data_IF_652451532884
#
_entry.id   IF_652451532884
#
_cell.length_a   1.000
_cell.length_b   1.000
_cell.length_c   1.000
_cell.angle_alpha   90.00
_cell.angle_beta   90.00
_cell.angle_gamma   90.00
#
_symmetry.space_group_name_H-M   'P 1'
#
loop_
_entity.id
_entity.type
_entity.pdbx_description
1 polymer ?
#
# COMPACT_ATOMS: atom_id res chain seq x y z
N UNK A 1 1.15 -0.61 20.94
CA UNK A 1 1.90 -0.78 20.02
C UNK A 1 2.98 -2.11 20.54
N UNK A 2 3.00 -3.16 20.67
CA UNK A 2 3.26 -4.89 20.67
C UNK A 2 4.65 -4.82 19.94
N UNK A 3 5.40 -5.22 20.33
CA UNK A 3 6.60 -5.25 19.68
C UNK A 3 6.77 -6.48 20.00
N UNK A 4 7.61 -7.55 18.88
CA UNK A 4 8.19 -8.77 19.08
C UNK A 4 9.34 -8.73 19.76
N UNK A 5 9.70 -9.89 20.85
CA UNK A 5 11.33 -10.12 20.42
C UNK A 5 11.94 -10.27 19.24
N UNK A 6 13.28 -9.27 19.50
CA UNK A 6 14.03 -9.55 18.55
C UNK A 6 13.60 -8.50 17.12
N UNK A 7 12.59 -7.43 17.42
CA UNK A 7 12.51 -6.16 17.18
C UNK A 7 12.13 -4.92 17.69
N UNK A 8 13.17 -3.83 17.24
CA UNK A 8 13.23 -2.66 18.54
C UNK A 8 12.71 -1.24 17.44
N UNK A 9 12.10 -0.24 18.13
CA UNK A 9 11.67 0.80 17.90
C UNK A 9 12.48 2.24 18.23
N UNK A 10 12.45 3.13 16.97
CA UNK A 10 13.12 4.10 17.21
C UNK A 10 12.68 5.26 16.55
N UNK A 11 12.64 6.21 16.96
CA UNK A 11 12.76 7.90 16.56
C UNK A 11 13.63 8.14 15.64
N UNK A 12 13.54 8.57 14.15
CA UNK A 12 14.70 9.12 13.19
C UNK A 12 14.28 10.33 13.48
N UNK A 13 15.06 11.53 13.58
CA UNK A 13 14.74 13.17 13.29
C UNK A 13 15.23 13.14 11.91
N UNK A 14 14.15 13.40 11.21
CA UNK A 14 14.80 14.27 9.79
C UNK A 14 14.38 16.11 9.29
N UNK A 15 14.38 16.74 8.34
CA UNK A 15 14.23 17.80 8.46
C UNK A 15 12.77 17.72 7.97
N UNK A 16 11.74 17.02 8.31
CA UNK A 16 10.33 17.05 7.44
C UNK A 16 9.91 16.36 8.48
N UNK A 17 10.04 15.51 9.39
CA UNK A 17 9.19 14.97 10.77
C UNK A 17 10.31 14.33 11.69
N UNK A 18 9.91 13.88 12.75
CA UNK A 18 10.38 12.66 13.34
C UNK A 18 9.53 11.68 12.67
N UNK A 19 10.39 10.58 12.41
CA UNK A 19 9.95 9.29 12.00
C UNK A 19 9.95 8.11 12.89
N UNK A 20 9.19 7.09 13.26
CA UNK A 20 9.31 5.96 13.49
C UNK A 20 9.60 4.76 12.63
N UNK A 21 10.39 4.47 12.92
CA UNK A 21 11.39 3.34 12.29
C UNK A 21 11.21 2.07 13.02
N UNK A 22 11.46 0.48 12.72
CA UNK A 22 11.42 -0.67 13.42
C UNK A 22 12.85 -0.72 12.57
N UNK A 23 13.71 -1.82 13.82
CA UNK A 23 14.87 -2.44 13.17
C UNK A 23 14.69 -4.05 13.88
N UNK A 24 15.38 -5.12 12.96
CA UNK A 24 15.67 -6.18 13.10
C UNK A 24 16.86 -6.19 14.41
N UNK A 25 16.67 -6.42 15.45
CA UNK A 25 17.80 -7.08 16.47
C UNK A 25 19.28 -7.71 15.82
N UNK A 26 20.69 -7.22 16.38
CA UNK A 26 21.48 -8.05 15.57
C UNK A 26 21.76 -7.88 14.11
N UNK A 27 20.83 -7.22 13.49
CA UNK A 27 21.42 -6.96 11.81
C UNK A 27 21.96 -5.73 11.81
N UNK A 28 23.37 -5.65 11.05
CA UNK A 28 24.42 -4.85 10.87
C UNK A 28 23.80 -3.92 10.41
N UNK A 29 24.09 -2.46 11.27
CA UNK A 29 24.13 -0.96 10.36
C UNK A 29 24.82 -0.96 9.59
N UNK A 30 25.87 -1.21 9.05
CA UNK A 30 26.76 -0.92 8.07
C UNK A 30 26.46 -1.43 6.70
N UNK A 31 25.60 -2.70 7.47
CA UNK A 31 25.44 -3.72 5.94
C UNK A 31 24.65 -2.80 4.38
N UNK A 32 25.72 -3.53 3.52
CA UNK A 32 25.68 -2.55 2.10
C UNK A 32 24.30 -2.84 1.21
N UNK A 33 23.96 -1.75 0.53
CA UNK A 33 22.52 -1.23 0.25
C UNK A 33 21.70 -2.48 -0.50
N UNK A 34 22.76 -3.29 -1.45
CA UNK A 34 21.80 -4.50 -1.79
C UNK A 34 21.80 -5.65 -0.52
N UNK A 35 22.01 -5.51 0.66
CA UNK A 35 21.40 -6.31 2.02
C UNK A 35 20.56 -5.48 2.60
N UNK A 36 20.18 -4.80 2.37
CA UNK A 36 19.42 -3.50 2.93
C UNK A 36 17.58 -3.59 2.58
N UNK A 37 16.73 -3.58 3.21
CA UNK A 37 15.41 -3.99 2.80
C UNK A 37 14.50 -3.13 3.21
N UNK A 38 13.84 -2.12 3.06
CA UNK A 38 12.94 -0.96 3.63
C UNK A 38 11.51 -1.21 3.10
N UNK A 39 10.61 -1.83 4.43
CA UNK A 39 9.31 -1.87 4.42
C UNK A 39 7.89 -0.29 4.86
N UNK A 40 7.18 -0.73 3.88
CA UNK A 40 6.79 0.89 3.94
C UNK A 40 4.99 0.23 3.75
N UNK A 41 4.06 0.38 5.15
CA UNK A 41 3.00 0.07 5.27
C UNK A 41 1.66 0.43 4.47
N UNK A 42 0.62 -0.06 4.56
CA UNK A 42 -0.19 0.45 4.11
C UNK A 42 -1.51 1.48 4.77
N UNK A 43 -2.85 1.96 4.28
CA UNK A 43 -3.22 3.07 4.82
C UNK A 43 -4.11 3.20 6.44
N UNK A 44 -3.97 2.32 6.78
CA UNK A 44 -4.36 1.51 7.59
C UNK A 44 -3.61 0.55 8.78
N UNK A 45 -2.57 1.11 9.71
CA UNK A 45 -1.23 0.35 9.60
C UNK A 45 -0.54 0.97 10.12
N UNK A 46 1.00 0.21 10.52
CA UNK A 46 2.12 1.13 10.87
C UNK A 46 3.14 -0.07 10.48
N UNK A 47 4.38 0.34 10.44
CA UNK A 47 5.90 -0.58 10.59
C UNK A 47 5.66 -1.78 11.15
N UNK A 48 4.42 -1.92 12.33
CA UNK A 48 4.72 -3.03 13.17
C UNK A 48 3.63 -4.55 12.23
N UNK A 49 3.39 -4.38 11.17
CA UNK A 49 2.45 -5.28 10.00
C UNK A 49 3.71 -5.99 9.75
N UNK A 50 5.24 -5.33 9.64
CA UNK A 50 6.15 -6.19 8.91
C UNK A 50 6.92 -6.79 10.20
N UNK A 51 6.58 -6.89 11.54
CA UNK A 51 7.87 -7.53 12.32
C UNK A 51 7.82 -9.16 12.32
N UNK A 52 6.50 -9.70 11.61
CA UNK A 52 6.64 -11.13 11.46
C UNK A 52 7.48 -11.83 10.35
N UNK A 53 7.63 -10.83 9.15
CA UNK A 53 8.13 -10.75 8.29
C UNK A 53 9.61 -10.45 8.26
N UNK A 54 9.85 -9.03 9.18
CA UNK A 54 11.41 -8.76 9.34
C UNK A 54 12.45 -10.35 10.24
N UNK A 55 11.57 -10.96 10.98
CA UNK A 55 11.86 -11.81 12.10
C UNK A 55 11.91 -13.19 11.33
N UNK A 56 11.32 -13.58 9.98
CA UNK A 56 11.69 -14.83 9.17
C UNK A 56 12.58 -14.36 8.36
N UNK A 57 12.96 -13.90 7.55
CA UNK A 57 14.29 -13.45 6.91
C UNK A 57 15.53 -13.60 7.16
N UNK A 58 16.51 -14.13 6.42
CA UNK A 58 17.74 -14.02 6.40
C UNK A 58 18.40 -13.19 7.47
N UNK A 59 19.60 -13.57 7.85
CA UNK A 59 20.37 -12.77 9.39
C UNK A 59 21.12 -11.40 8.57
N UNK A 60 21.92 -12.16 7.29
CA UNK A 60 22.93 -10.99 6.59
C UNK A 60 22.06 -10.01 6.06
N UNK A 61 21.03 -9.82 6.18
CA UNK A 61 19.97 -8.61 5.75
C UNK A 61 19.55 -7.95 6.76
N UNK A 62 19.99 -6.38 6.33
CA UNK A 62 19.66 -5.24 7.00
C UNK A 62 18.00 -4.92 7.02
N UNK A 63 16.99 -5.04 7.97
CA UNK A 63 15.64 -4.47 7.97
C UNK A 63 14.98 -3.57 8.65
N UNK A 64 14.51 -2.97 7.67
CA UNK A 64 14.06 -1.49 8.17
C UNK A 64 12.90 -1.43 7.89
N UNK A 65 11.50 -1.40 9.22
CA UNK A 65 10.49 -0.85 9.04
C UNK A 65 9.71 0.98 8.89
N UNK A 66 9.44 1.27 8.30
CA UNK A 66 9.21 3.11 8.22
C UNK A 66 7.73 2.85 9.04
N UNK A 67 7.36 3.93 9.83
CA UNK A 67 6.29 4.07 9.71
C UNK A 67 5.85 5.46 9.00
N UNK A 68 4.74 6.02 8.39
CA UNK A 68 4.04 6.78 7.90
C UNK A 68 3.53 8.04 8.48
N UNK A 69 4.24 9.15 7.80
CA UNK A 69 3.57 10.34 9.00
C UNK A 69 2.05 9.94 8.80
N UNK A 70 1.61 10.33 10.47
CA UNK A 70 0.31 10.00 10.89
C UNK A 70 0.19 8.85 11.60
N UNK A 71 0.85 8.13 11.02
CA UNK A 71 1.26 6.37 11.87
C UNK A 71 2.02 5.70 13.04
N UNK A 72 1.38 5.18 13.46
CA UNK A 72 2.98 4.13 14.39
C UNK A 72 3.43 5.56 15.61
N UNK A 73 4.75 5.77 15.48
CA UNK A 73 5.44 6.25 15.88
C UNK A 73 5.99 7.40 15.24
N UNK A 74 5.23 7.77 14.05
CA UNK A 74 5.47 9.07 13.35
C UNK A 74 4.85 9.88 13.78
N UNK A 75 5.60 11.07 13.72
CA UNK A 75 4.90 12.54 13.97
C UNK A 75 3.70 12.70 12.87
N UNK A 76 2.69 13.57 13.81
CA UNK A 76 1.51 13.57 13.18
C UNK A 76 1.47 14.57 12.69
N UNK A 77 1.79 14.90 11.51
CA UNK A 77 1.57 16.12 10.57
C UNK A 77 0.97 15.64 8.99
N UNK A 78 0.07 16.67 8.71
CA UNK A 78 -0.97 16.76 7.22
C UNK A 78 -0.13 16.30 6.26
N UNK A 79 -1.07 15.84 5.59
CA UNK A 79 -0.66 15.35 4.02
C UNK A 79 -1.45 16.32 3.10
N UNK A 80 -0.80 16.96 2.50
CA UNK A 80 -1.18 17.80 0.95
C UNK A 80 -1.53 16.66 0.08
N UNK A 81 -2.71 16.55 -0.24
CA UNK A 81 -2.97 15.70 -1.24
C UNK A 81 -3.24 16.05 -2.52
N UNK A 82 -2.74 17.18 -2.94
CA UNK A 82 -2.41 17.77 -4.32
C UNK A 82 -1.49 17.38 -4.69
N UNK A 83 -0.76 16.85 -4.07
CA UNK A 83 0.99 16.55 -4.54
C UNK A 83 1.03 14.91 -4.83
N UNK A 84 -0.46 14.24 -4.58
CA UNK A 84 -0.37 12.86 -4.36
C UNK A 84 0.18 11.98 -3.09
N UNK A 85 0.78 11.07 -3.47
CA UNK A 85 1.66 10.16 -2.36
C UNK A 85 3.10 11.39 -2.22
N UNK A 86 3.32 12.42 -2.76
CA UNK A 86 4.78 12.66 -2.76
C UNK A 86 5.10 13.03 -0.92
N UNK A 87 4.27 13.46 0.03
CA UNK A 87 4.38 13.78 0.83
C UNK A 87 4.94 12.87 1.56
N UNK A 88 5.07 11.26 1.33
CA UNK A 88 5.43 9.96 2.06
C UNK A 88 6.37 9.94 1.37
N UNK A 89 6.62 9.99 0.31
CA UNK A 89 7.88 9.68 -0.71
C UNK A 89 8.99 10.31 -0.06
N UNK A 90 8.66 11.52 -0.03
CA UNK A 90 9.53 12.90 0.77
C UNK A 90 10.11 12.71 1.75
N UNK A 91 8.73 11.54 2.72
CA UNK A 91 9.56 11.75 4.31
C UNK A 91 10.26 10.42 4.40
N UNK A 92 9.81 9.63 3.42
CA UNK A 92 10.90 8.07 3.25
C UNK A 92 12.33 8.83 3.01
N UNK A 93 12.23 9.25 1.68
CA UNK A 93 13.86 10.13 1.20
C UNK A 93 14.51 10.20 2.53
N UNK A 94 13.84 11.16 3.16
CA UNK A 94 14.85 12.29 4.27
C UNK A 94 14.95 11.11 5.42
N UNK A 95 14.18 10.38 5.46
CA UNK A 95 14.56 8.90 6.45
C UNK A 95 15.56 8.02 6.27
N UNK A 96 15.61 7.75 4.99
CA UNK A 96 17.21 7.21 4.18
C UNK A 96 18.08 7.77 4.15
N UNK A 97 18.18 9.17 3.75
CA UNK A 97 18.75 9.26 4.08
C UNK A 97 19.85 10.08 5.62
N UNK A 98 18.96 10.02 6.67
CA UNK A 98 19.15 10.26 7.62
C UNK A 98 19.51 8.55 8.60
N UNK A 99 19.52 7.87 7.89
CA UNK A 99 20.10 6.41 7.86
C UNK A 99 20.82 6.22 7.27
N UNK A 100 21.95 6.83 6.36
CA UNK A 100 22.38 6.73 5.72
C UNK A 100 22.74 5.75 4.42
N UNK A 101 21.56 5.71 4.04
CA UNK A 101 21.14 4.64 2.64
C UNK A 101 21.10 5.51 1.28
N UNK A 102 21.80 5.20 0.40
CA UNK A 102 21.54 5.98 -0.65
C UNK A 102 21.10 5.28 -1.79
N UNK A 103 20.60 4.18 -1.14
CA UNK A 103 19.72 2.89 -2.36
C UNK A 103 19.60 1.73 -1.26
N UNK A 104 18.10 1.01 -1.43
CA UNK A 104 17.64 0.27 -1.17
C UNK A 104 16.98 -0.90 -2.16
N UNK A 105 16.55 -2.23 -1.19
CA UNK A 105 15.14 -2.70 -1.74
C UNK A 105 13.96 -1.98 -1.04
N UNK A 106 13.11 -1.46 -1.51
CA UNK A 106 11.86 -1.05 -1.07
C UNK A 106 10.72 -2.17 -1.46
N UNK A 107 9.78 -2.28 -0.21
CA UNK A 107 8.49 -3.62 0.13
C UNK A 107 7.35 -2.54 0.32
N UNK A 108 6.11 -2.39 -0.41
CA UNK A 108 5.45 -1.54 -0.10
C UNK A 108 4.09 -2.06 0.05
N UNK A 109 2.92 -2.08 0.86
CA UNK A 109 2.13 -2.50 0.87
C UNK A 109 0.51 -1.37 0.63
N UNK A 110 -0.04 -1.84 -0.34
CA UNK A 110 -1.21 -1.12 -0.41
C UNK A 110 -0.89 0.45 -0.76
N UNK A 111 -1.11 1.40 -0.12
CA UNK A 111 -0.29 3.04 -0.24
C UNK A 111 1.16 2.93 0.21
N UNK A 112 1.44 2.28 0.66
CA UNK A 112 3.18 1.88 0.63
C UNK A 112 3.38 1.66 -1.29
N UNK A 113 2.85 0.65 -1.67
CA UNK A 113 3.28 0.17 -2.74
C UNK A 113 3.14 1.78 -3.61
N UNK A 114 1.84 2.44 -4.03
CA UNK A 114 2.09 3.79 -4.35
C UNK A 114 2.93 4.44 -3.94
N UNK A 115 3.65 4.79 -2.55
CA UNK A 115 4.59 5.53 -2.12
C UNK A 115 5.90 5.18 -2.99
N UNK A 116 6.49 3.64 -2.64
CA UNK A 116 7.62 3.32 -3.31
C UNK A 116 7.72 3.16 -4.42
N UNK A 117 6.34 3.19 -5.54
CA UNK A 117 6.34 3.68 -7.07
C UNK A 117 6.94 4.82 -6.88
N UNK A 118 6.38 6.06 -6.37
CA UNK A 118 6.52 7.05 -6.83
C UNK A 118 8.00 7.54 -6.20
N UNK A 119 8.32 7.38 -4.96
CA UNK A 119 9.85 6.98 -4.72
C UNK A 119 10.40 6.59 -5.88
N UNK A 120 10.65 5.67 -6.41
CA UNK A 120 11.22 5.43 -7.43
C UNK A 120 11.69 6.45 -8.74
N UNK A 121 10.00 7.03 -9.57
CA UNK A 121 9.77 7.91 -9.90
C UNK A 121 11.40 9.33 -9.52
N UNK A 122 11.63 9.59 -8.67
CA UNK A 122 12.38 10.73 -7.88
C UNK A 122 13.91 10.50 -7.43
N UNK A 123 14.12 8.85 -7.23
CA UNK A 123 14.96 8.67 -6.75
C UNK A 123 15.65 7.29 -6.87
N UNK A 124 16.42 6.85 -6.76
CA UNK A 124 17.30 5.51 -7.17
C UNK A 124 17.03 4.22 -6.30
N UNK A 125 16.54 3.31 -6.78
CA UNK A 125 16.06 1.88 -5.82
C UNK A 125 16.69 0.78 -6.67
N UNK A 126 17.09 -0.25 -5.90
CA UNK A 126 17.72 -1.79 -5.74
C UNK A 126 16.59 -2.47 -6.61
N UNK A 127 15.38 -2.86 -6.10
CA UNK A 127 14.38 -3.59 -6.53
C UNK A 127 13.33 -2.92 -6.05
N UNK A 128 11.82 -2.89 -6.52
CA UNK A 128 11.03 -2.96 -5.69
C UNK A 128 9.98 -4.53 -5.57
N UNK A 129 9.53 -4.08 -4.54
CA UNK A 129 8.00 -5.42 -3.97
C UNK A 129 6.94 -4.21 -3.89
N UNK A 130 5.70 -4.81 -4.51
CA UNK A 130 4.69 -4.23 -4.80
C UNK A 130 3.15 -5.25 -4.18
N UNK A 131 3.14 -5.24 -3.08
CA UNK A 131 2.32 -6.14 -2.26
C UNK A 131 0.68 -5.29 -2.52
N UNK A 132 -0.24 -5.90 -2.93
CA UNK A 132 -1.59 -5.19 -3.35
C UNK A 132 -1.32 -4.06 -3.31
N UNK A 133 -0.28 -3.53 -4.19
CA UNK A 133 -0.53 -2.10 -4.94
C UNK A 133 -1.73 -1.73 -5.07
N UNK A 134 -1.92 -0.38 -4.30
CA UNK A 134 -3.00 0.42 -5.15
C UNK A 134 -2.72 1.12 -6.43
N UNK A 135 -3.52 0.56 -7.49
CA UNK A 135 -3.51 0.79 -8.94
C UNK A 135 -2.71 2.19 -9.18
N UNK A 136 -1.60 1.97 -10.53
CA UNK A 136 -0.91 3.34 -10.69
C UNK A 136 -1.24 4.57 -11.49
N UNK A 137 -2.97 4.61 -11.48
CA UNK A 137 -4.20 5.53 -11.59
C UNK A 137 -4.66 5.90 -10.58
N UNK A 138 -4.24 5.47 -9.22
CA UNK A 138 -5.34 5.98 -8.05
C UNK A 138 -6.34 4.87 -7.45
N UNK A 139 -6.95 5.31 -6.55
CA UNK A 139 -7.73 4.66 -6.25
C UNK A 139 -9.41 5.26 -6.52
N UNK A 140 -10.22 4.58 -7.61
CA UNK A 140 -11.61 4.54 -7.73
C UNK A 140 -11.26 5.46 -8.89
N UNK A 141 -12.70 5.96 -9.61
CA UNK A 141 -12.90 6.44 -10.81
C UNK A 141 -11.75 6.78 -12.10
N UNK A 142 -11.56 5.90 -12.15
CA UNK A 142 -10.79 5.95 -13.84
C UNK A 142 -11.33 4.93 -14.30
N UNK A 143 -10.83 4.83 -16.10
CA UNK A 143 -11.04 3.64 -16.73
C UNK A 143 -10.18 2.93 -17.06
N UNK A 144 -10.03 1.70 -17.53
CA UNK A 144 -8.91 0.89 -18.01
C UNK A 144 -7.45 1.66 -18.06
N UNK A 145 -7.83 2.81 -19.08
CA UNK A 145 -6.65 3.49 -19.82
C UNK A 145 -6.10 4.52 -18.43
N UNK A 146 -6.41 4.99 -17.60
CA UNK A 146 -5.61 5.49 -16.16
C UNK A 146 -7.00 6.99 -16.64
N UNK A 147 -7.99 7.41 -17.49
CA UNK A 147 -8.57 8.52 -18.28
C UNK A 147 -9.78 8.66 -17.02
N UNK A 148 -10.05 9.86 -16.25
CA UNK A 148 -11.00 10.08 -15.55
C UNK A 148 -12.35 9.70 -15.83
N UNK A 149 -13.46 9.27 -15.21
CA UNK A 149 -14.77 9.09 -15.02
C UNK A 149 -15.35 10.54 -15.50
N UNK A 150 -14.82 11.01 -14.08
CA UNK A 150 -15.67 12.66 -13.91
C UNK A 150 -14.35 13.30 -14.41
N UNK A 151 -14.11 14.87 -14.39
CA UNK A 151 -13.26 15.90 -14.42
C UNK A 151 -12.79 16.09 -12.52
N UNK A 152 -13.44 15.93 -12.14
CA UNK A 152 -13.21 16.42 -10.20
C UNK A 152 -13.25 15.35 -9.71
N UNK A 153 -12.86 13.86 -10.35
CA UNK A 153 -12.76 12.60 -9.93
C UNK A 153 -13.70 12.42 -8.67
N UNK A 154 -15.26 12.44 -9.06
CA UNK A 154 -15.98 11.68 -8.45
C UNK A 154 -15.89 10.50 -7.91
N UNK A 155 -16.54 10.08 -6.63
CA UNK A 155 -16.53 9.06 -5.85
C UNK A 155 -15.28 8.64 -5.48
N UNK A 156 -14.70 9.14 -5.09
CA UNK A 156 -13.06 8.80 -4.83
C UNK A 156 -12.77 9.94 -3.47
N UNK A 157 -11.31 9.49 -3.13
CA UNK A 157 -10.60 10.24 -1.74
C UNK A 157 -11.84 10.02 -0.57
N UNK A 158 -11.23 10.58 0.40
CA UNK A 158 -11.83 10.53 1.37
C UNK A 158 -13.20 9.71 1.57
N UNK A 159 -14.26 10.54 0.59
CA UNK A 159 -15.58 10.14 0.85
C UNK A 159 -15.98 8.51 0.11
N UNK A 160 -14.72 7.66 0.36
CA UNK A 160 -15.22 6.28 0.31
C UNK A 160 -15.35 5.90 1.36
N UNK A 161 -14.60 5.95 2.78
CA UNK A 161 -14.20 5.87 3.93
C UNK A 161 -15.75 5.59 4.68
N UNK A 162 -16.02 4.16 5.31
CA UNK A 162 -17.02 4.42 5.95
C UNK A 162 -16.48 5.38 7.30
N UNK A 163 -17.84 6.29 7.88
CA UNK A 163 -17.22 6.92 8.87
C UNK A 163 -17.55 6.66 10.55
N UNK A 164 -18.11 5.18 10.33
CA UNK A 164 -18.35 4.54 11.48
C UNK A 164 -17.02 4.07 11.88
N UNK A 165 -16.24 3.11 10.61
CA UNK A 165 -15.19 2.51 10.73
C UNK A 165 -13.74 3.68 11.37
N UNK A 166 -14.25 4.97 10.62
CA UNK A 166 -13.32 6.15 11.10
C UNK A 166 -13.43 6.56 12.58
N UNK A 167 -14.37 6.90 13.00
CA UNK A 167 -14.63 7.13 14.26
C UNK A 167 -14.16 6.20 15.26
N UNK A 168 -14.64 4.78 14.96
CA UNK A 168 -13.75 3.80 15.90
C UNK A 168 -12.24 3.50 16.07
N UNK A 169 -11.67 4.13 14.64
CA UNK A 169 -10.33 4.33 14.87
C UNK A 169 -9.75 5.48 15.56
N UNK A 170 -10.75 6.28 15.92
CA UNK A 170 -10.14 7.27 16.48
C UNK A 170 -10.70 7.30 17.90
N UNK A 171 -11.54 6.28 18.60
CA UNK A 171 -11.86 6.34 19.76
C UNK A 171 -10.97 4.84 20.09
N UNK A 172 -10.26 4.61 19.44
CA UNK A 172 -9.07 3.37 20.01
C UNK A 172 -9.86 2.06 20.00
N UNK A 173 -10.92 1.92 19.36
CA UNK A 173 -12.36 0.66 19.47
C UNK A 173 -11.44 -1.00 19.35
N UNK A 174 -10.76 -1.15 20.29
CA UNK A 174 -10.32 -2.94 20.20
C UNK A 174 -11.38 -3.93 19.68
N UNK A 175 -12.62 -3.92 19.73
CA UNK A 175 -13.84 -4.59 19.92
C UNK A 175 -14.03 -5.26 18.24
N UNK A 176 -15.08 -6.31 18.45
CA UNK A 176 -15.77 -6.66 17.14
C UNK A 176 -16.59 -6.90 17.30
N UNK A 177 -17.41 -5.90 17.69
CA UNK A 177 -19.15 -6.21 18.33
C UNK A 177 -19.81 -6.00 17.51
N UNK A 178 -18.98 -5.31 16.26
CA UNK A 178 -19.66 -4.47 15.07
C UNK A 178 -19.06 -4.72 13.79
N UNK A 179 -19.48 -4.76 12.76
CA UNK A 179 -18.92 -5.32 11.31
C UNK A 179 -17.65 -3.61 11.43
N UNK A 180 -18.30 -2.55 11.78
CA UNK A 180 -17.13 -1.37 11.29
C UNK A 180 -16.52 -1.36 12.27
N UNK A 181 -15.81 -2.28 13.43
CA UNK A 181 -14.85 -2.26 14.51
C UNK A 181 -13.56 -2.74 14.03
N UNK A 182 -12.69 -1.93 14.06
CA UNK A 182 -11.24 -2.09 13.58
C UNK A 182 -10.76 -3.53 12.53
N UNK A 183 -11.27 -4.85 14.39
CA UNK A 183 -10.70 -5.81 14.33
C UNK A 183 -11.80 -6.87 13.40
N UNK A 184 -13.34 -6.45 13.03
CA UNK A 184 -14.04 -6.95 12.10
C UNK A 184 -13.61 -6.74 11.19
N UNK A 185 -12.93 -5.22 11.09
CA UNK A 185 -12.74 -5.13 9.20
C UNK A 185 -11.40 -5.74 9.11
N UNK A 186 -10.40 -5.91 9.97
CA UNK A 186 -9.26 -6.59 9.88
C UNK A 186 -9.52 -7.84 9.50
N UNK A 187 -10.47 -8.81 9.76
CA UNK A 187 -10.65 -10.31 9.93
C UNK A 187 -11.65 -10.45 8.17
N UNK A 188 -12.38 -9.32 7.91
CA UNK A 188 -13.28 -9.19 6.50
C UNK A 188 -13.22 -8.49 5.58
N UNK A 189 -12.15 -7.56 5.72
CA UNK A 189 -11.58 -7.16 4.89
C UNK A 189 -10.07 -6.97 4.51
N UNK A 190 -9.52 -7.21 5.28
CA UNK A 190 -7.40 -7.02 5.16
C UNK A 190 -7.53 -8.61 4.65
N UNK A 191 -8.12 -9.57 5.51
CA UNK A 191 -7.49 -10.87 5.11
C UNK A 191 -8.86 -12.02 4.18
N UNK A 192 -8.41 -12.83 3.60
CA UNK A 192 -9.25 -13.84 3.36
C UNK A 192 -10.40 -14.50 4.21
N UNK A 193 -11.47 -14.47 3.66
CA UNK A 193 -12.29 -15.24 4.94
C UNK A 193 -12.09 -16.63 5.43
N UNK A 194 -12.00 -16.90 6.25
CA UNK A 194 -11.87 -17.71 6.87
C UNK A 194 -10.35 -17.81 7.65
N UNK A 195 -9.80 -16.63 7.20
CA UNK A 195 -8.37 -17.17 7.70
C UNK A 195 -8.16 -15.80 9.47
N UNK A 196 -8.03 -16.77 10.20
CA UNK A 196 -7.38 -16.21 11.35
C UNK A 196 -5.87 -16.34 11.96
N UNK A 197 -6.00 -14.83 12.27
CA UNK A 197 -4.13 -14.28 12.86
C UNK A 197 -4.36 -15.03 14.12
N UNK A 198 -2.89 -15.20 14.57
CA UNK A 198 -2.90 -15.80 15.60
C UNK A 198 -2.27 -14.44 16.45
N UNK A 199 -1.70 -13.34 15.86
CA UNK A 199 -1.50 -12.26 16.04
C UNK A 199 -2.00 -10.81 15.77
N UNK A 200 -3.29 -11.42 15.53
CA UNK A 200 -4.81 -10.54 15.37
C UNK A 200 -4.24 -8.90 16.10
N UNK A 201 -4.35 -8.90 17.69
CA UNK A 201 -4.46 -8.28 18.84
C UNK A 201 -2.99 -6.92 18.33
N UNK A 202 -1.89 -7.61 17.62
CA UNK A 202 -0.78 -6.50 17.09
C UNK A 202 -1.51 -5.92 16.03
N UNK A 203 -1.77 -6.49 15.26
CA UNK A 203 -2.25 -6.31 13.69
C UNK A 203 -3.69 -4.70 14.16
N UNK A 204 -4.36 -5.12 14.88
CA UNK A 204 -5.58 -4.19 15.38
C UNK A 204 -4.58 -3.06 16.32
N UNK A 205 -3.68 -3.39 16.78
CA UNK A 205 -3.49 -2.22 17.94
C UNK A 205 -2.28 -1.34 17.08
N UNK A 206 -1.91 -1.95 16.15
CA UNK A 206 -1.20 -1.09 14.53
C UNK A 206 -2.11 0.01 13.95
N UNK A 207 -3.70 -0.54 13.25
CA UNK A 207 -4.41 -0.08 12.68
C UNK A 207 -4.65 1.04 13.88
N UNK A 208 -5.14 0.75 15.02
CA UNK A 208 -5.44 1.60 15.78
C UNK A 208 -4.56 3.29 15.99
N UNK A 209 -3.01 2.74 15.44
CA UNK A 209 -2.15 4.15 15.66
C UNK A 209 -2.36 4.97 14.30
N UNK A 210 -3.09 4.62 13.55
CA UNK A 210 -3.81 5.65 12.37
C UNK A 210 -4.50 7.21 12.98
N UNK A 211 -3.69 8.09 12.98
CA UNK A 211 -3.98 9.86 12.99
C UNK A 211 -5.52 9.41 12.26
N UNK A 212 -6.51 10.15 12.92
CA UNK A 212 -7.77 10.32 12.53
C UNK A 212 -8.05 11.58 12.26
N UNK A 213 -8.81 12.45 10.90
CA UNK A 213 -8.87 14.07 10.75
C UNK A 213 -8.56 14.43 8.83
N UNK A 214 -9.29 15.16 8.79
CA UNK A 214 -9.14 15.70 7.46
C UNK A 214 -8.40 16.33 7.22
N UNK A 215 -7.00 16.56 7.81
CA UNK A 215 -5.67 16.87 7.17
C UNK A 215 -4.53 15.13 7.42
N UNK A 216 -5.31 14.19 8.30
CA UNK A 216 -4.55 12.78 8.54
C UNK A 216 -5.98 11.46 7.24
N UNK A 217 -5.89 10.93 7.95
CA UNK A 217 -7.06 9.74 7.83
C UNK A 217 -8.20 9.66 8.05
N UNK A 218 -9.55 9.79 6.79
CA UNK A 218 -9.04 9.33 5.62
C UNK A 218 -8.88 10.94 4.94
N UNK A 219 -8.91 11.98 5.69
CA UNK A 219 -9.02 13.24 4.92
C UNK A 219 -10.71 13.98 4.79
N UNK A 220 -10.53 15.22 4.18
CA UNK A 220 -11.83 16.05 3.67
C UNK A 220 -12.44 15.53 2.51
N UNK A 221 -13.73 16.16 2.41
CA UNK A 221 -14.39 15.44 1.49
C UNK A 221 -15.00 16.98 0.51
N UNK A 222 -15.23 17.35 -0.65
CA UNK A 222 -16.10 17.93 -1.58
C UNK A 222 -17.13 17.86 -2.52
N UNK A 223 -18.02 18.82 -1.73
CA UNK A 223 -19.29 17.86 -2.96
C UNK A 223 -18.97 18.06 -4.48
N UNK A 224 -19.62 17.19 -5.20
CA UNK A 224 -19.14 16.89 -6.33
C UNK A 224 -20.95 17.24 -7.33
N UNK A 225 -21.39 17.98 -8.53
CA UNK A 225 -22.93 17.62 -9.20
C UNK A 225 -22.71 16.25 -9.96
N UNK A 226 -21.45 15.64 -10.34
CA UNK A 226 -21.11 14.19 -10.48
C UNK A 226 -21.81 13.23 -9.43
N UNK A 227 -22.38 12.40 -9.70
CA UNK A 227 -22.44 11.00 -8.94
C UNK A 227 -21.14 10.51 -8.06
N UNK A 228 -21.08 9.75 -7.23
CA UNK A 228 -22.03 9.89 -6.18
C UNK A 228 -22.22 11.19 -5.08
N UNK A 229 -22.04 12.24 -5.63
CA UNK A 229 -22.65 13.64 -4.92
C UNK A 229 -21.16 14.26 -4.33
N UNK A 230 -20.00 13.61 -4.00
CA UNK A 230 -18.66 13.49 -3.87
C UNK A 230 -17.70 13.75 -4.20
N UNK A 231 -16.39 14.54 -4.32
CA UNK A 231 -15.00 14.42 -4.95
C UNK A 231 -14.13 14.24 -3.45
N UNK A 232 -12.58 14.06 -4.13
CA UNK A 232 -11.74 14.51 -2.84
C UNK A 232 -11.53 15.70 -2.68
N UNK A 233 -10.96 15.85 -1.42
CA UNK A 233 -10.06 17.49 -1.35
C UNK A 233 -8.89 17.24 -1.52
N UNK A 234 -8.47 18.53 -0.74
CA UNK A 234 -7.00 18.79 -1.34
C UNK A 234 -6.34 18.28 0.02
N UNK A 235 -6.69 17.58 1.31
CA UNK A 235 -5.96 17.20 2.47
C UNK A 235 -6.25 15.95 2.83
N UNK A 236 -5.47 14.93 3.56
CA UNK A 236 -5.56 13.66 4.06
C UNK A 236 -5.44 12.59 2.46
N UNK A 237 -4.77 11.58 3.45
CA UNK A 237 -4.22 10.24 3.00
C UNK A 237 -5.23 10.00 1.81
N UNK A 238 -6.32 9.62 1.62
CA UNK A 238 -7.21 8.72 0.60
C UNK A 238 -7.21 9.64 -0.32
N UNK A 239 -7.34 10.90 0.10
CA UNK A 239 -7.32 11.82 -0.99
C UNK A 239 -5.90 11.85 -1.83
N UNK A 240 -4.81 11.85 -1.50
CA UNK A 240 -3.42 11.72 -1.88
C UNK A 240 -3.71 10.39 -2.62
N UNK A 241 -4.53 9.45 -2.50
CA UNK A 241 -5.20 8.39 -3.50
C UNK A 241 -5.61 8.67 -4.87
N UNK A 242 -6.53 9.60 -4.91
CA UNK A 242 -7.32 10.04 -5.82
C UNK A 242 -6.69 10.16 -7.29
N UNK A 243 -7.25 9.45 -8.47
CA UNK A 243 -6.92 9.82 -9.82
C UNK A 243 -6.68 11.47 -10.10
N UNK A 244 -7.26 11.95 -9.36
CA UNK A 244 -7.24 13.73 -9.42
C UNK A 244 -5.92 14.36 -8.84
N UNK A 245 -4.87 13.56 -8.29
CA UNK A 245 -4.10 13.91 -8.08
C UNK A 245 -2.56 12.66 -7.51
N UNK A 246 -2.94 11.12 -7.99
CA UNK A 246 -2.05 10.51 -7.95
C UNK A 246 -2.22 9.56 -9.68
N UNK A 247 -0.68 9.68 -9.96
CA UNK A 247 -0.56 8.65 -11.26
C UNK A 247 0.79 8.51 -11.24
N UNK A 248 1.36 7.24 -11.20
CA UNK A 248 2.13 6.99 -11.11
C UNK A 248 3.08 5.48 -12.20
N UNK A 249 2.14 5.79 -12.94
CA UNK A 249 2.53 5.09 -14.61
C UNK A 249 3.74 5.71 -15.27
N UNK A 250 4.35 6.57 -15.17
CA UNK A 250 5.48 6.89 -15.68
C UNK A 250 6.24 6.17 -15.28
N UNK A 251 6.46 5.37 -14.19
CA UNK A 251 7.38 4.33 -14.26
C UNK A 251 7.78 3.27 -15.08
N UNK A 252 7.19 3.21 -16.32
CA UNK A 252 7.28 2.83 -17.47
C UNK A 252 8.31 3.36 -17.96
N UNK A 253 8.65 4.73 -18.37
CA UNK A 253 9.85 5.70 -18.48
C UNK A 253 10.87 6.03 -18.15
N UNK A 254 11.08 5.13 -16.89
CA UNK A 254 12.55 5.31 -16.10
C UNK A 254 13.55 4.97 -17.26
N UNK A 255 14.63 5.64 -17.69
CA UNK A 255 15.80 5.05 -17.89
C UNK A 255 16.40 4.03 -17.18
N UNK A 256 16.37 3.53 -15.74
CA UNK A 256 16.57 2.75 -15.35
C UNK A 256 15.93 2.03 -14.79
N UNK A 257 15.27 1.09 -14.71
CA UNK A 257 14.06 0.13 -14.40
C UNK A 257 14.27 -1.01 -13.57
N UNK A 258 14.27 -0.66 -12.22
CA UNK A 258 14.34 -1.30 -11.12
C UNK A 258 13.59 -2.90 -11.55
N UNK A 259 14.00 -3.72 -10.81
CA UNK A 259 13.37 -5.54 -10.96
C UNK A 259 12.39 -5.07 -10.10
N UNK A 260 10.90 -5.62 -10.32
CA UNK A 260 9.36 -5.48 -10.01
C UNK A 260 9.14 -7.11 -9.70
N UNK A 261 8.92 -6.41 -7.89
CA UNK A 261 7.87 -8.14 -7.51
C UNK A 261 7.01 -7.61 -7.35
N UNK A 262 5.32 -8.35 -7.92
CA UNK A 262 4.22 -7.79 -7.65
C UNK A 262 3.84 -8.89 -7.43
N UNK A 263 3.24 -8.90 -5.87
CA UNK A 263 2.07 -10.00 -5.51
C UNK A 263 1.09 -9.41 -4.54
N UNK A 264 0.04 -10.27 -5.41
CA UNK A 264 -1.43 -9.86 -5.29
C UNK A 264 -2.30 -11.44 -4.63
N UNK A 265 -3.53 -10.85 -4.16
CA UNK A 265 -4.47 -11.67 -2.99
C UNK A 265 -5.43 -12.33 -4.48
N UNK A 266 -5.61 -13.50 -4.68
CA UNK A 266 -6.71 -13.68 -5.54
C UNK A 266 -8.20 -13.24 -5.14
N UNK A 267 -8.04 -12.99 -3.65
CA UNK A 267 -9.48 -13.33 -2.91
C UNK A 267 -9.43 -11.41 -2.33
N UNK A 268 -8.33 -10.50 -2.73
CA UNK A 268 -8.39 -8.98 -2.33
C UNK A 268 -9.69 -8.29 -2.87
N UNK A 269 -10.76 -7.95 -1.52
CA UNK A 269 -11.76 -7.13 -2.28
C UNK A 269 -11.40 -5.37 -2.40
N UNK A 270 -10.46 -5.03 -1.52
CA UNK A 270 -9.49 -3.83 -1.75
C UNK A 270 -9.42 -3.49 -2.79
N UNK A 271 -8.04 -4.01 -3.49
CA UNK A 271 -7.42 -3.89 -4.67
C UNK A 271 -7.52 -4.85 -5.71
N UNK A 272 -8.88 -4.49 -6.07
CA UNK A 272 -9.76 -5.67 -7.47
C UNK A 272 -10.51 -4.94 -8.40
N UNK A 273 -10.42 -5.55 -9.26
CA UNK A 273 -10.81 -4.95 -10.47
C UNK A 273 -13.01 -4.75 -10.25
N UNK A 274 -13.46 -5.33 -9.10
CA UNK A 274 -14.22 -5.92 -8.52
C UNK A 274 -14.42 -4.89 -6.63
N UNK A 275 -13.43 -4.29 -6.69
CA UNK A 275 -13.72 -3.70 -5.37
C UNK A 275 -14.62 -3.27 -4.73
N UNK A 276 -14.96 -3.92 -3.32
CA UNK A 276 -16.17 -3.54 -2.66
C UNK A 276 -15.95 -2.03 -2.19
N UNK A 277 -15.32 -1.12 -2.22
CA UNK A 277 -14.51 0.10 -1.78
C UNK A 277 -15.00 1.23 -2.98
N UNK A 278 -14.63 0.95 -4.69
CA UNK A 278 -15.01 1.64 -5.79
C UNK A 278 -16.60 1.75 -5.42
N UNK A 279 -16.65 3.45 -5.62
CA UNK A 279 -18.49 4.08 -5.61
C UNK A 279 -19.03 3.18 -7.23
N UNK A 280 -18.26 2.86 -7.88
CA UNK A 280 -19.09 2.45 -9.43
C UNK A 280 -19.75 1.05 -8.67
N UNK A 281 -18.84 -0.11 -8.35
CA UNK A 281 -19.23 -0.78 -7.76
C UNK A 281 -20.43 -1.21 -6.67
N UNK A 282 -20.47 -0.57 -5.91
CA UNK A 282 -21.56 -0.16 -4.74
C UNK A 282 -22.31 0.49 -5.35
N UNK A 283 -22.51 1.10 -6.59
CA UNK A 283 -23.95 2.10 -6.81
C UNK A 283 -24.39 0.54 -7.98
N UNK A 284 -23.22 -0.23 -8.73
CA UNK A 284 -24.10 -0.98 -9.25
C UNK A 284 -24.51 -2.25 -8.39
N UNK A 285 -24.47 -2.56 -7.35
CA UNK A 285 -24.67 -3.71 -6.21
C UNK A 285 -26.22 -2.90 -5.76
N UNK A 286 -25.98 -1.36 -5.62
CA UNK A 286 -27.84 -1.11 -5.60
C UNK A 286 -27.03 -0.42 -3.70
N UNK A 287 -26.09 -0.53 -3.44
CA UNK A 287 -25.53 0.09 -1.84
C UNK A 287 -25.47 1.26 -1.80
N UNK A 288 -24.82 2.49 -3.22
CA UNK A 288 -25.50 3.54 -2.94
C UNK A 288 -26.44 3.88 -4.31
N UNK A 289 -27.45 4.98 -4.32
CA UNK A 289 -28.54 5.28 -4.89
C UNK A 289 -27.61 6.17 -6.03
N UNK A 290 -28.83 5.89 -6.84
CA UNK A 290 -28.74 7.10 -8.37
C UNK A 290 -27.48 7.19 -9.17
N UNK A 291 -26.92 5.15 -8.90
CA UNK A 291 -25.99 5.18 -10.05
C UNK A 291 -26.19 5.03 -11.69
N UNK A 292 -25.32 5.86 -12.07
CA UNK A 292 -25.95 6.42 -13.65
C UNK A 292 -25.76 5.34 -14.77
N UNK A 293 -25.93 3.70 -14.31
CA UNK A 293 -25.18 3.04 -15.01
C UNK A 293 -23.43 2.31 -15.57
N UNK A 294 -23.29 1.46 -15.87
CA UNK A 294 -21.85 1.20 -16.77
C UNK A 294 -21.23 2.16 -17.62
N UNK A 295 -21.81 2.48 -18.45
CA UNK A 295 -21.36 3.27 -19.51
C UNK A 295 -21.04 5.05 -19.05
N UNK A 296 -21.69 5.12 -18.05
CA UNK A 296 -21.44 6.72 -17.61
C UNK A 296 -20.32 6.08 -16.21
N UNK A 297 -20.57 5.44 -15.71
CA UNK A 297 -19.84 5.43 -14.49
C UNK A 297 -19.46 3.29 -14.05
N UNK A 298 -18.62 3.28 -14.76
CA UNK A 298 -17.62 1.79 -15.09
C UNK A 298 -17.10 1.70 -13.61
N UNK A 299 -17.30 0.00 -13.35
CA UNK A 299 -16.14 0.22 -12.08
C UNK A 299 -14.60 0.55 -12.63
N UNK A 300 -13.45 0.36 -11.58
CA UNK A 300 -12.25 0.67 -12.05
C UNK A 300 -11.53 -0.68 -12.01
N UNK A 301 -11.05 -1.33 -13.17
CA UNK A 301 -9.97 -2.08 -13.22
C UNK A 301 -8.49 -2.30 -12.83
N UNK A 302 -8.75 -2.11 -11.07
CA UNK A 302 -7.73 -2.05 -10.37
C UNK A 302 -5.91 -3.08 -10.96
N UNK A 303 -6.48 -4.09 -10.93
CA UNK A 303 -5.68 -5.41 -10.98
C UNK A 303 -4.85 -5.21 -12.36
N UNK A 304 -6.13 -5.11 -13.67
CA UNK A 304 -6.05 -5.15 -15.02
C UNK A 304 -4.75 -3.80 -15.09
N UNK A 305 -5.15 -2.94 -14.64
CA UNK A 305 -4.87 -1.95 -14.78
C UNK A 305 -3.29 -1.89 -14.35
N UNK A 306 -2.55 -2.21 -12.85
CA UNK A 306 -1.28 -2.49 -12.50
C UNK A 306 -0.81 -3.86 -13.65
N UNK A 307 -1.77 -4.55 -14.05
CA UNK A 307 -0.81 -5.57 -14.85
C UNK A 307 -0.52 -4.72 -16.66
N UNK A 308 -1.53 -4.05 -16.92
CA UNK A 308 -1.35 -3.37 -17.91
C UNK A 308 0.20 -2.75 -18.24
N UNK A 309 -0.38 -1.74 -16.84
CA UNK A 309 1.56 -0.96 -16.82
C UNK A 309 2.71 -1.81 -16.27
N UNK A 310 2.25 -2.84 -15.83
CA UNK A 310 3.65 -3.77 -15.43
C UNK A 310 4.27 -4.54 -16.95
N UNK A 311 2.98 -5.02 -17.72
CA UNK A 311 3.24 -5.32 -19.31
C UNK A 311 4.14 -4.54 -20.25
N UNK A 312 3.57 -3.57 -20.10
CA UNK A 312 4.20 -2.25 -20.75
C UNK A 312 5.42 -2.10 -20.00
N UNK A 313 5.61 -1.84 -18.88
CA UNK A 313 6.79 -1.34 -17.86
C UNK A 313 8.00 -2.82 -18.74
N UNK A 314 7.61 -3.69 -18.57
CA UNK A 314 8.14 -5.34 -19.31
C UNK A 314 8.77 -5.17 -20.44
N UNK A 315 7.88 -4.58 -21.66
CA UNK A 315 7.77 -4.31 -22.96
C UNK A 315 9.16 -3.17 -23.04
N UNK A 316 9.28 -2.03 -22.17
CA UNK A 316 10.08 -1.37 -22.11
C UNK A 316 11.36 -1.91 -21.67
N UNK A 317 11.68 -2.80 -21.71
CA UNK A 317 12.44 -3.61 -21.35
C UNK A 317 12.91 -3.56 -19.64
N UNK A 318 11.83 -3.45 -18.93
CA UNK A 318 11.77 -3.91 -17.44
C UNK A 318 11.98 -4.96 -17.28
N UNK A 319 12.51 -5.87 -15.57
CA UNK A 319 11.69 -7.16 -14.93
C UNK A 319 10.73 -6.73 -14.31
N UNK A 320 10.08 -8.00 -14.23
CA UNK A 320 8.49 -7.85 -13.41
C UNK A 320 8.49 -9.60 -13.02
N UNK A 321 8.32 -9.82 -11.79
CA UNK A 321 7.66 -10.73 -11.33
C UNK A 321 6.34 -10.87 -10.94
N UNK A 322 5.42 -11.66 -11.45
CA UNK A 322 4.00 -11.58 -10.78
C UNK A 322 3.45 -12.47 -10.18
N UNK A 323 3.14 -12.60 -8.84
CA UNK A 323 3.38 -13.38 -7.89
C UNK A 323 1.81 -13.47 -7.36
N UNK A 324 0.60 -14.14 -7.75
CA UNK A 324 -0.33 -14.38 -7.85
C UNK A 324 -0.63 -15.24 -6.35
N UNK A 325 -1.35 -14.70 -5.02
CA UNK A 325 -1.78 -15.76 -4.34
C UNK A 325 -2.64 -16.25 -4.14
N UNK A 326 -3.48 -17.14 -5.09
CA UNK A 326 -5.40 -17.48 -5.55
C UNK A 326 -6.16 -17.21 -4.13
N UNK A 327 -5.53 -17.90 -2.98
CA UNK A 327 -6.83 -17.99 -1.96
C UNK A 327 -6.60 -16.29 -0.44
N UNK A 328 -5.62 -15.92 -1.25
CA UNK A 328 -4.92 -14.95 -0.06
C UNK A 328 -6.13 -13.72 -0.71
N UNK A 329 -6.18 -13.02 0.88
CA UNK A 329 -6.88 -11.36 0.75
C UNK A 329 -5.63 -10.35 0.55
N UNK A 330 -5.73 -9.29 0.83
CA UNK A 330 -4.89 -8.02 0.90
C UNK A 330 -3.95 -8.11 1.69
N UNK A 331 -3.90 -9.35 2.76
CA UNK A 331 -1.94 -9.34 3.30
C UNK A 331 -1.19 -10.76 2.85
N UNK A 332 -1.05 -10.36 1.66
CA UNK A 332 -0.22 -11.94 1.29
C UNK A 332 1.34 -11.85 2.57
N UNK A 333 1.67 -11.24 2.67
CA UNK A 333 2.98 -11.63 3.91
C UNK A 333 2.17 -11.84 5.38
N UNK A 334 1.45 -11.98 5.51
CA UNK A 334 0.88 -12.23 6.60
C UNK A 334 -0.54 -13.67 6.19
N UNK A 335 -0.98 -14.10 5.54
CA UNK A 335 -1.55 -14.87 5.26
C UNK A 335 -0.93 -16.16 4.92
N UNK A 336 -0.03 -15.84 3.99
CA UNK A 336 1.09 -17.26 3.08
C UNK A 336 2.52 -16.55 3.38
N UNK A 337 2.82 -16.26 4.58
CA UNK A 337 4.09 -16.11 4.69
C UNK A 337 5.26 -16.15 4.02
N UNK A 338 5.46 -17.80 4.13
CA UNK A 338 6.99 -18.46 3.54
C UNK A 338 6.49 -18.66 2.37
N UNK A 339 5.61 -18.83 1.44
CA UNK A 339 5.56 -18.15 0.30
C UNK A 339 5.51 -16.52 -0.28
N UNK A 340 5.38 -15.83 0.29
CA UNK A 340 5.55 -14.04 0.24
C UNK A 340 7.10 -14.30 0.67
N UNK A 341 7.98 -14.74 1.97
CA UNK A 341 9.08 -14.38 2.05
C UNK A 341 9.96 -15.08 0.74
N UNK A 342 9.37 -16.48 -0.15
CA UNK A 342 10.33 -16.93 -0.88
C UNK A 342 9.94 -16.47 -2.01
N UNK A 343 9.06 -15.49 -2.50
CA UNK A 343 9.29 -14.71 -3.61
C UNK A 343 9.89 -13.78 -3.27
N UNK A 344 10.29 -12.63 -2.06
CA UNK A 344 10.73 -12.00 -1.95
C UNK A 344 12.43 -11.55 -1.93
N UNK A 345 12.68 -13.16 -1.66
CA UNK A 345 13.76 -12.95 -1.51
C UNK A 345 14.74 -13.51 -2.90
N UNK A 346 13.49 -14.16 -3.87
CA UNK A 346 14.03 -14.49 -5.47
C UNK A 346 14.38 -13.17 -5.81
N UNK A 347 12.73 -12.20 -5.46
CA UNK A 347 13.74 -10.30 -6.11
C UNK A 347 14.86 -9.95 -5.42
N UNK A 348 15.06 -10.18 -4.07
CA UNK A 348 16.66 -9.31 -4.10
C UNK A 348 17.79 -10.52 -4.75
N UNK A 349 17.75 -11.20 -4.56
CA UNK A 349 18.73 -11.72 -4.89
C UNK A 349 18.78 -12.11 -6.97
N UNK A 350 18.46 -11.66 -7.46
CA UNK A 350 17.91 -11.04 -8.93
C UNK A 350 19.30 -10.77 -9.12
N UNK A 351 19.91 -11.72 -10.33
CA UNK A 351 20.60 -10.49 -11.20
C UNK A 351 20.30 -10.56 -12.16
N UNK A 352 20.28 -10.03 -13.23
CA UNK A 352 19.51 -9.45 -14.32
C UNK A 352 20.52 -10.13 -15.21
N UNK A 353 19.98 -10.83 -15.71
CA UNK A 353 20.86 -11.97 -17.02
C UNK A 353 19.82 -11.60 -18.57
N UNK A 354 20.19 -10.82 -19.31
CA UNK A 354 19.89 -10.11 -20.47
C UNK A 354 19.08 -11.31 -21.30
N UNK A 355 17.97 -11.06 -21.15
CA UNK A 355 16.61 -11.27 -22.16
C UNK A 355 15.33 -11.29 -20.89
N UNK A 356 14.10 -10.68 -22.04
CA UNK A 356 13.33 -10.66 -21.24
C UNK A 356 12.39 -12.03 -20.41
N UNK A 357 11.92 -12.06 -19.46
CA UNK A 357 10.72 -11.91 -19.08
C UNK A 357 9.77 -11.18 -18.00
N UNK A 358 8.58 -11.55 -18.40
CA UNK A 358 7.37 -11.46 -16.73
C UNK A 358 7.50 -13.27 -16.66
N UNK A 359 7.88 -13.84 -15.62
CA UNK A 359 7.98 -14.97 -15.40
C UNK A 359 6.63 -15.03 -14.03
N UNK A 360 4.99 -15.47 -14.16
CA UNK A 360 4.01 -15.60 -13.66
C UNK A 360 4.13 -16.83 -12.87
N UNK A 361 4.48 -16.30 -11.52
CA UNK A 361 4.15 -17.55 -10.29
C UNK A 361 3.18 -17.76 -9.85
N UNK A 362 2.41 -19.06 -10.11
CA UNK A 362 1.26 -18.66 -9.52
C UNK A 362 1.50 -19.63 -8.16
N UNK A 363 1.19 -18.79 -7.18
CA UNK A 363 2.29 -20.14 -6.11
C UNK A 363 0.62 -20.65 -5.34
N UNK A 364 0.60 -21.94 -5.26
CA UNK A 364 -0.76 -23.06 -5.04
C UNK A 364 -1.14 -22.10 -3.27
N UNK A 365 -1.84 -22.32 -3.22
CA UNK A 365 -2.01 -22.11 -1.69
C UNK A 365 -2.24 -23.88 -1.18
N UNK A 366 -1.25 -23.64 -0.07
CA UNK A 366 -1.27 -25.36 0.53
C UNK A 366 -3.29 -25.61 0.94
N UNK A 367 -3.05 -26.64 0.00
CA UNK A 367 -4.79 -27.70 0.47
C UNK A 367 -5.25 -27.79 2.34
#
# INVERSE_FOLDING_TARGET
MTLFDGITARVVQTPRLAVGVLERNGDAVDAPADRTIVFVHNVVGSAEMWQKTMLALPRDLRLIAVDLRGHGRSERRGVDATRGVRDFADDLHETLKALELDAAHLVGWGLGGGVVLQYALDHPVLSLTLESPVSPYGFGGTRRDGSLINEDAAGTGAGVADPEFVARIAEEDETAEVPSSPRSVFRSVFLATGYVSRNEDVWVESMLTTAVGDDAFPGGTTTSPSWPGFAPGTTGVLNALSPRYFDVSAIVDLPQKPPILWVHGGRDIIISDESAFDSNVRGRRGELDGWPGEDAAPPQPMVTQTKDVLDAYTAAGGHVLDALFPGVGHCPHLEEPEDFRAALLSRIDYVPVGGPPTEVIVLKSAD
#
